data_IF_442485339878
#
_entry.id   IF_442485339878
#
_cell.length_a   1.000
_cell.length_b   1.000
_cell.length_c   1.000
_cell.angle_alpha   90.00
_cell.angle_beta   90.00
_cell.angle_gamma   90.00
#
_symmetry.space_group_name_H-M   'P 1'
#
loop_
_entity.id
_entity.type
_entity.pdbx_description
1 polymer ?
#
# COMPACT_ATOMS: atom_id res chain seq x y z
N UNK A 1 53.86 -3.53 1.15
CA UNK A 1 52.96 -2.85 -0.10
C UNK A 1 52.15 -3.74 -0.41
N UNK A 2 52.31 -4.73 -1.20
CA UNK A 2 51.58 -4.97 -2.33
C UNK A 2 49.74 -5.94 -1.40
N UNK A 3 50.19 -6.02 -0.60
CA UNK A 3 49.42 -6.84 0.52
C UNK A 3 48.27 -6.04 0.60
N UNK A 4 48.58 -4.78 1.10
CA UNK A 4 47.69 -3.50 1.23
C UNK A 4 46.77 -2.80 -0.16
N UNK A 5 47.37 -3.09 -1.05
CA UNK A 5 46.90 -2.41 -2.32
C UNK A 5 46.04 -4.00 -2.50
N UNK A 6 46.52 -5.12 -2.47
CA UNK A 6 45.67 -6.18 -2.50
C UNK A 6 44.11 -6.27 -2.01
N UNK A 7 44.28 -5.84 -0.95
CA UNK A 7 42.98 -5.81 0.36
C UNK A 7 42.55 -4.77 -0.05
N UNK A 8 42.96 -3.48 -0.71
CA UNK A 8 42.27 -2.17 -0.71
C UNK A 8 41.85 -2.46 -2.29
N UNK A 9 42.15 -3.55 -2.96
CA UNK A 9 41.39 -3.40 -3.98
C UNK A 9 40.28 -4.73 -4.05
N UNK A 10 40.11 -5.73 -3.69
CA UNK A 10 39.65 -6.33 -3.42
C UNK A 10 38.07 -5.51 -2.04
N UNK A 11 38.67 -4.87 -1.41
CA UNK A 11 37.75 -3.87 -1.14
C UNK A 11 36.47 -3.10 -1.65
N UNK A 12 37.04 -2.33 -2.86
CA UNK A 12 36.79 -1.61 -3.46
C UNK A 12 35.68 -2.79 -4.51
N UNK A 13 36.00 -3.28 -5.18
CA UNK A 13 35.46 -4.59 -6.04
C UNK A 13 33.74 -5.03 -5.29
N UNK A 14 33.69 -5.02 -3.57
CA UNK A 14 32.45 -5.17 -3.23
C UNK A 14 31.62 -4.07 -3.14
N UNK A 15 32.11 -2.76 -3.65
CA UNK A 15 31.25 -1.41 -3.49
C UNK A 15 30.26 -1.59 -5.09
N UNK A 16 30.49 -2.30 -6.54
CA UNK A 16 29.90 -1.99 -7.49
C UNK A 16 28.34 -3.38 -7.35
N UNK A 17 27.10 -2.83 -6.37
CA UNK A 17 26.11 -2.87 -6.30
C UNK A 17 25.60 -3.05 -7.45
N UNK A 18 24.76 -3.52 -8.26
CA UNK A 18 23.92 -3.22 -9.39
C UNK A 18 22.86 -1.89 -9.01
N UNK A 19 22.86 -1.39 -9.85
CA UNK A 19 22.01 0.17 -9.93
C UNK A 19 21.18 -0.97 -11.12
N UNK A 20 20.20 -1.13 -11.64
CA UNK A 20 19.29 -1.58 -12.09
C UNK A 20 18.07 -0.60 -11.95
N UNK A 21 18.10 -0.06 -13.37
CA UNK A 21 16.85 0.65 -13.42
C UNK A 21 15.58 -0.15 -13.99
N UNK A 22 14.78 0.54 -12.94
CA UNK A 22 13.46 -0.11 -13.75
C UNK A 22 13.30 0.25 -14.90
N UNK A 23 13.01 -0.60 -16.03
CA UNK A 23 12.38 0.11 -17.42
C UNK A 23 11.02 -0.23 -17.09
N UNK A 24 10.25 1.13 -17.41
CA UNK A 24 9.17 1.50 -17.43
C UNK A 24 8.49 1.20 -19.14
N UNK A 25 7.90 -0.08 -19.05
CA UNK A 25 7.81 -0.36 -20.40
C UNK A 25 6.57 0.50 -20.32
N UNK A 26 6.43 1.32 -21.55
CA UNK A 26 4.87 1.98 -22.03
C UNK A 26 4.06 1.10 -22.99
N UNK A 27 3.56 0.31 -22.51
CA UNK A 27 2.91 -0.59 -23.46
C UNK A 27 1.50 0.89 -23.39
N UNK A 28 1.84 0.96 -24.67
CA UNK A 28 0.55 1.79 -25.59
C UNK A 28 -0.53 0.76 -25.97
N UNK A 29 -1.37 -0.20 -25.37
CA UNK A 29 -2.33 -0.91 -26.39
C UNK A 29 -3.38 0.05 -25.71
N UNK A 30 -3.90 0.86 -27.20
CA UNK A 30 -5.04 1.39 -26.96
C UNK A 30 -6.19 0.51 -27.57
N UNK A 31 -7.11 -0.10 -26.83
CA UNK A 31 -8.08 -0.82 -26.82
C UNK A 31 -9.19 0.42 -27.10
N UNK A 32 -10.13 -0.28 -27.70
CA UNK A 32 -11.18 0.94 -28.40
C UNK A 32 -11.87 1.13 -26.67
N UNK A 33 -11.96 2.54 -26.46
CA UNK A 33 -12.68 2.45 -25.32
C UNK A 33 -14.35 2.33 -25.47
N UNK A 34 -14.56 1.02 -24.48
CA UNK A 34 -15.59 0.49 -24.44
C UNK A 34 -16.76 1.92 -23.93
N UNK A 35 -17.85 2.47 -23.89
CA UNK A 35 -18.16 3.62 -23.31
C UNK A 35 -18.09 3.18 -21.73
N UNK A 36 -17.58 3.55 -21.26
CA UNK A 36 -17.22 2.82 -19.66
C UNK A 36 -18.12 4.03 -19.02
N UNK A 37 -18.71 2.98 -17.29
CA UNK A 37 -18.85 3.88 -16.30
C UNK A 37 -18.13 5.17 -16.00
N UNK A 38 -18.19 6.14 -14.99
CA UNK A 38 -17.66 7.33 -14.52
C UNK A 38 -16.24 6.54 -13.58
N UNK A 39 -16.01 6.16 -13.83
CA UNK A 39 -14.98 5.43 -13.05
C UNK A 39 -13.68 6.40 -12.94
N UNK A 40 -12.97 6.35 -12.28
CA UNK A 40 -11.38 7.15 -12.15
C UNK A 40 -10.24 6.21 -12.01
N UNK A 41 -9.74 6.29 -12.91
CA UNK A 41 -8.38 5.31 -13.54
C UNK A 41 -8.43 4.07 -12.94
N UNK A 42 -8.50 3.21 -12.60
CA UNK A 42 -8.59 1.92 -12.49
C UNK A 42 -9.15 1.18 -11.57
N UNK A 43 -10.54 2.27 -10.59
CA UNK A 43 -11.43 1.96 -10.01
C UNK A 43 -12.39 1.29 -10.18
N UNK A 44 -12.73 1.08 -11.97
CA UNK A 44 -13.88 0.49 -12.18
C UNK A 44 -14.36 -1.13 -11.97
N UNK A 45 -14.86 -1.56 -12.51
CA UNK A 45 -15.42 -3.44 -12.32
C UNK A 45 -14.40 -4.08 -12.76
N UNK A 46 -13.22 -3.77 -13.41
CA UNK A 46 -12.13 -4.79 -14.27
C UNK A 46 -12.63 -4.79 -15.73
N UNK A 47 -11.41 -5.58 -16.40
CA UNK A 47 -11.86 -6.19 -17.74
C UNK A 47 -12.98 -7.02 -18.11
N UNK A 48 -13.42 -8.35 -16.71
CA UNK A 48 -14.47 -9.12 -17.00
C UNK A 48 -15.11 -9.37 -15.75
N UNK A 49 -16.24 -8.48 -15.44
CA UNK A 49 -16.96 -8.59 -14.75
C UNK A 49 -18.12 -9.65 -14.96
N UNK A 50 -18.78 -10.21 -14.24
CA UNK A 50 -19.88 -10.89 -14.24
C UNK A 50 -20.87 -10.60 -14.77
N UNK A 51 -21.65 -11.31 -16.00
CA UNK A 51 -23.09 -10.82 -16.59
C UNK A 51 -24.12 -10.31 -15.39
N UNK A 52 -23.50 -10.85 -14.05
CA UNK A 52 -25.18 -10.85 -13.43
C UNK A 52 -24.76 -10.12 -12.26
N UNK A 53 -23.48 -9.08 -12.06
CA UNK A 53 -23.68 -8.57 -10.69
C UNK A 53 -24.58 -7.95 -9.56
N UNK A 54 -25.76 -7.41 -10.68
CA UNK A 54 -26.87 -7.03 -9.99
C UNK A 54 -27.78 -7.81 -9.12
N UNK A 55 -27.50 -9.11 -9.92
CA UNK A 55 -27.69 -10.39 -8.90
C UNK A 55 -26.50 -10.86 -7.83
N UNK A 56 -25.59 -10.20 -7.00
CA UNK A 56 -24.88 -10.87 -6.03
C UNK A 56 -25.25 -9.59 -4.76
N UNK A 57 -26.02 -10.68 -3.68
CA UNK A 57 -26.34 -9.94 -2.62
C UNK A 57 -25.74 -9.32 -2.28
N UNK A 58 -26.34 -8.39 -1.36
CA UNK A 58 -25.37 -6.66 -0.51
C UNK A 58 -24.55 -7.98 0.60
N UNK A 59 -23.30 -7.21 0.86
CA UNK A 59 -22.19 -8.03 1.38
C UNK A 59 -23.00 -7.49 3.23
N UNK A 60 -23.51 -8.59 4.41
CA UNK A 60 -23.39 -8.46 5.39
C UNK A 60 -22.42 -8.27 6.01
N UNK A 61 -22.41 -7.03 7.09
CA UNK A 61 -21.51 -6.61 7.99
C UNK A 61 -20.95 -8.23 8.86
N UNK A 62 -19.37 -7.93 8.77
CA UNK A 62 -19.36 -8.55 9.90
C UNK A 62 -17.99 -8.09 10.96
N UNK A 63 -17.71 -8.23 12.27
CA UNK A 63 -17.25 -7.95 13.16
C UNK A 63 -15.41 -8.59 12.81
N UNK A 64 -14.78 -7.75 12.48
CA UNK A 64 -13.53 -8.21 12.20
C UNK A 64 -12.48 -8.49 12.92
N UNK A 65 -10.99 -9.25 13.05
CA UNK A 65 -10.22 -9.22 14.65
C UNK A 65 -9.85 -8.01 14.46
N UNK A 66 -8.65 -7.76 15.67
CA UNK A 66 -8.17 -6.30 15.81
C UNK A 66 -6.68 -6.86 14.70
N UNK A 67 -6.34 -5.60 14.06
CA UNK A 67 -4.87 -5.83 13.51
C UNK A 67 -4.08 -5.61 14.31
N UNK A 68 -3.06 -6.70 14.73
CA UNK A 68 -2.29 -6.55 15.27
C UNK A 68 -1.24 -5.53 15.43
N UNK A 69 -0.55 -5.07 13.85
CA UNK A 69 0.17 -4.05 13.49
C UNK A 69 -0.42 -2.38 13.50
N UNK A 70 -1.77 -2.66 12.77
CA UNK A 70 -2.28 -0.98 13.37
C UNK A 70 -3.11 -0.53 14.73
N UNK A 71 -2.90 -1.48 15.65
CA UNK A 71 -3.36 -1.68 16.70
C UNK A 71 -1.66 -1.23 17.81
N UNK A 72 -1.09 -1.30 17.58
CA UNK A 72 0.19 -0.65 18.15
C UNK A 72 0.10 0.81 18.57
N UNK A 73 0.93 1.19 19.78
CA UNK A 73 1.21 2.72 20.04
C UNK A 73 2.06 3.10 18.99
N UNK A 74 2.06 4.56 18.63
CA UNK A 74 2.66 5.36 17.69
C UNK A 74 2.72 6.72 17.87
N UNK A 75 4.19 7.14 17.91
CA UNK A 75 3.91 8.78 17.30
C UNK A 75 3.73 9.08 15.77
N UNK A 76 2.67 10.47 16.09
CA UNK A 76 2.72 11.49 14.90
C UNK A 76 2.56 13.02 15.70
N UNK A 77 2.96 13.69 14.62
CA UNK A 77 3.10 15.22 15.26
C UNK A 77 3.63 15.74 17.00
N UNK A 78 4.84 15.24 17.07
CA UNK A 78 5.17 14.60 18.40
C UNK A 78 4.30 14.65 19.60
N UNK A 79 3.60 13.77 19.03
CA UNK A 79 2.79 12.78 20.24
C UNK A 79 2.07 11.62 20.09
N UNK A 80 2.48 11.10 21.36
CA UNK A 80 1.95 9.64 22.09
C UNK A 80 1.34 9.32 21.61
N UNK A 81 0.26 8.23 20.83
CA UNK A 81 -0.84 7.38 20.78
C UNK A 81 -0.80 6.25 21.06
N UNK A 82 -1.80 5.62 21.89
CA UNK A 82 -2.60 4.23 22.20
C UNK A 82 -3.75 4.10 21.50
N UNK A 83 -3.90 2.98 20.63
CA UNK A 83 -5.63 2.70 20.15
C UNK A 83 -5.88 1.87 20.94
N UNK A 84 -7.58 2.18 21.15
CA UNK A 84 -8.24 0.90 21.86
C UNK A 84 -8.37 -0.12 20.96
N UNK A 85 -7.94 -1.67 21.73
CA UNK A 85 -7.89 -2.74 21.09
C UNK A 85 -9.07 -3.40 21.84
N UNK A 86 -10.29 -3.29 21.66
CA UNK A 86 -11.64 -3.52 22.11
C UNK A 86 -12.93 -2.40 22.01
N UNK A 87 -13.90 -3.09 21.31
CA UNK A 87 -15.05 -2.47 21.49
C UNK A 87 -16.31 -2.34 22.67
N UNK A 88 -15.91 -0.68 23.09
CA UNK A 88 -16.35 -0.20 24.16
C UNK A 88 -17.27 0.86 23.18
N UNK A 89 -18.27 1.37 24.16
CA UNK A 89 -19.17 2.15 23.92
C UNK A 89 -18.12 3.51 24.31
N UNK A 90 -18.03 4.65 23.15
CA UNK A 90 -16.70 5.77 23.69
C UNK A 90 -18.23 7.05 23.07
N UNK A 91 -17.76 7.89 24.31
CA UNK A 91 -18.44 9.16 23.89
C UNK A 91 -17.64 10.29 24.27
N UNK A 92 -17.14 11.36 23.75
CA UNK A 92 -16.25 12.35 24.30
C UNK A 92 -16.93 13.88 23.13
N UNK A 93 -16.80 14.80 24.40
CA UNK A 93 -16.68 16.32 23.72
C UNK A 93 -15.88 17.48 23.98
N UNK A 94 -15.02 17.64 22.76
CA UNK A 94 -14.26 18.25 22.13
C UNK A 94 -14.59 19.75 22.67
N UNK A 95 -13.14 20.31 22.70
CA UNK A 95 -12.90 22.05 22.86
C UNK A 95 -12.85 22.49 21.46
N UNK A 96 -13.95 23.29 20.94
CA UNK A 96 -13.74 24.29 19.86
C UNK A 96 -13.02 25.16 20.24
N UNK A 97 -12.27 25.30 19.56
CA UNK A 97 -11.11 26.74 19.59
C UNK A 97 -11.48 28.09 18.27
#
# INVERSE_FOLDING_TARGET
MFKIYFSIFMLISMLTGCASVPSFKNESVSTPSKKGGGYYLDDGPGDHPPENIDAIPDATPKVEPFNARANQPYIALDNKYTPMTSFYPYKERGIAS
#
